data_IF_803563112211
#
_entry.id   IF_803563112211
#
_cell.length_a   1.000
_cell.length_b   1.000
_cell.length_c   1.000
_cell.angle_alpha   90.00
_cell.angle_beta   90.00
_cell.angle_gamma   90.00
#
_symmetry.space_group_name_H-M   'P 1'
#
loop_
_entity.id
_entity.type
_entity.pdbx_description
1 polymer ?
#
# COMPACT_ATOMS: atom_id res chain seq x y z
N UNK A 1 35.46 14.60 26.65
CA UNK A 1 35.37 12.75 25.75
C UNK A 1 35.20 11.96 26.79
N UNK A 2 33.99 11.22 27.18
CA UNK A 2 33.74 9.71 27.73
C UNK A 2 34.24 9.28 27.08
N UNK A 3 35.02 7.91 27.95
CA UNK A 3 35.74 6.83 26.75
C UNK A 3 34.93 6.22 26.12
N UNK A 4 34.68 5.48 24.82
CA UNK A 4 33.88 4.72 24.67
C UNK A 4 33.58 3.54 25.33
N UNK A 5 33.94 2.44 26.19
CA UNK A 5 34.94 2.19 26.95
C UNK A 5 33.64 2.44 28.29
N UNK A 6 33.56 3.41 28.79
CA UNK A 6 33.27 3.61 30.05
C UNK A 6 31.72 3.99 29.77
N UNK A 7 31.25 4.36 28.78
CA UNK A 7 29.99 4.41 28.33
C UNK A 7 29.40 3.26 28.04
N UNK A 8 29.96 1.86 27.44
CA UNK A 8 29.56 0.77 26.99
C UNK A 8 29.38 0.46 28.36
N UNK A 9 30.43 0.65 29.66
CA UNK A 9 29.98 -0.50 30.16
C UNK A 9 29.01 -0.08 31.13
N UNK A 10 28.93 1.61 30.85
CA UNK A 10 27.72 2.33 32.11
C UNK A 10 26.35 1.66 31.48
N UNK A 11 26.17 1.39 29.83
CA UNK A 11 24.89 1.58 29.32
C UNK A 11 24.62 -0.15 28.44
N UNK A 12 25.32 -0.83 29.47
CA UNK A 12 25.41 -2.05 29.05
C UNK A 12 24.31 -3.04 28.75
N UNK A 13 23.23 -2.40 29.65
CA UNK A 13 21.36 -3.32 29.77
C UNK A 13 20.70 -2.69 28.53
N UNK A 14 21.37 -1.59 27.56
CA UNK A 14 20.48 -0.49 26.61
C UNK A 14 21.05 -1.29 25.52
N UNK A 15 22.76 -2.03 24.79
CA UNK A 15 22.88 -2.60 24.36
C UNK A 15 22.72 -4.02 24.01
N UNK A 16 22.31 -4.66 25.61
CA UNK A 16 21.91 -5.82 25.95
C UNK A 16 20.72 -6.47 25.17
N UNK A 17 19.78 -5.40 25.48
CA UNK A 17 18.12 -5.28 25.18
C UNK A 17 18.32 -4.62 23.65
N UNK A 18 19.20 -4.00 22.75
CA UNK A 18 19.44 -3.75 21.24
C UNK A 18 19.82 -4.56 20.07
N UNK A 19 20.93 -5.66 21.23
CA UNK A 19 21.19 -7.05 20.40
C UNK A 19 20.29 -7.54 19.83
N UNK A 20 19.20 -8.14 20.19
CA UNK A 20 18.50 -9.19 19.86
C UNK A 20 17.79 -8.67 18.29
N UNK A 21 17.04 -7.44 18.81
CA UNK A 21 16.83 -6.21 17.31
C UNK A 21 17.68 -6.22 16.08
N UNK A 22 19.19 -6.00 16.22
CA UNK A 22 20.09 -5.98 15.09
C UNK A 22 20.25 -7.42 15.21
N UNK A 23 20.61 -8.13 15.83
CA UNK A 23 20.64 -9.71 15.03
C UNK A 23 19.45 -9.98 14.37
N UNK A 24 18.30 -10.04 14.20
CA UNK A 24 17.40 -10.09 13.59
C UNK A 24 17.25 -9.30 12.21
N UNK A 25 17.28 -7.67 12.87
CA UNK A 25 17.88 -7.30 10.91
C UNK A 25 18.70 -8.01 10.32
N UNK A 26 19.81 -8.29 10.67
CA UNK A 26 21.08 -8.27 10.10
C UNK A 26 20.39 -10.04 9.23
N UNK A 27 20.37 -10.85 10.23
CA UNK A 27 20.00 -12.35 9.39
C UNK A 27 18.30 -12.00 8.77
N UNK A 28 17.31 -11.19 9.02
CA UNK A 28 16.01 -11.48 8.30
C UNK A 28 15.94 -10.61 7.42
N UNK A 29 17.01 -9.28 7.13
CA UNK A 29 16.96 -8.47 6.10
C UNK A 29 17.89 -8.25 5.67
N UNK A 30 19.34 -8.28 5.79
CA UNK A 30 20.37 -7.53 5.31
C UNK A 30 21.21 -8.91 4.66
N UNK A 31 20.96 -10.24 5.60
CA UNK A 31 21.10 -11.34 4.87
C UNK A 31 20.49 -11.44 3.35
N UNK A 32 19.36 -11.87 3.63
CA UNK A 32 18.18 -11.73 1.91
C UNK A 32 18.97 -10.81 0.96
N UNK A 33 19.23 -9.56 1.03
CA UNK A 33 20.23 -8.46 0.26
C UNK A 33 21.44 -9.36 -0.43
N UNK A 34 21.79 -10.09 0.38
CA UNK A 34 23.21 -10.71 -0.42
C UNK A 34 22.55 -11.66 -1.53
N UNK A 35 21.47 -11.99 -2.11
CA UNK A 35 20.63 -12.80 -2.91
C UNK A 35 20.54 -11.87 -3.84
N UNK A 36 20.22 -10.27 -3.71
CA UNK A 36 20.08 -9.57 -4.76
C UNK A 36 21.24 -9.61 -5.83
N UNK A 37 22.36 -10.53 -5.33
CA UNK A 37 23.34 -10.81 -7.03
C UNK A 37 22.71 -11.57 -7.64
N UNK A 38 21.68 -12.35 -7.33
CA UNK A 38 21.23 -13.58 -8.55
C UNK A 38 20.87 -12.96 -9.23
N UNK A 39 20.36 -11.66 -9.36
CA UNK A 39 19.67 -10.44 -10.37
C UNK A 39 20.50 -10.75 -11.37
N UNK A 40 22.17 -10.72 -11.51
CA UNK A 40 23.36 -10.04 -12.24
C UNK A 40 23.48 -11.33 -12.42
N UNK A 41 23.37 -13.08 -12.29
CA UNK A 41 24.01 -14.01 -12.41
C UNK A 41 22.83 -14.98 -13.37
N UNK A 42 23.68 -16.11 -14.03
CA UNK A 42 22.75 -17.19 -14.47
C UNK A 42 22.85 -18.38 -13.27
N UNK A 43 21.85 -17.84 -12.52
CA UNK A 43 21.82 -18.65 -11.50
C UNK A 43 21.15 -20.19 -11.46
N UNK A 44 21.53 -21.07 -11.21
CA UNK A 44 21.47 -22.30 -10.86
C UNK A 44 21.61 -22.89 -9.29
N UNK A 45 20.26 -23.76 -8.60
CA UNK A 45 20.17 -24.02 -7.49
C UNK A 45 21.23 -24.61 -6.97
N UNK A 46 21.84 -25.80 -8.13
CA UNK A 46 22.81 -26.66 -7.52
C UNK A 46 24.19 -26.29 -7.20
N UNK A 47 24.48 -24.90 -8.21
CA UNK A 47 25.72 -24.38 -7.89
C UNK A 47 25.73 -23.35 -6.78
N UNK A 48 24.71 -22.81 -6.96
CA UNK A 48 24.55 -21.68 -5.36
C UNK A 48 25.02 -20.56 -5.86
N UNK A 49 24.39 -19.49 -4.93
CA UNK A 49 24.99 -18.11 -5.58
C UNK A 49 26.50 -17.60 -5.58
N UNK A 50 27.24 -18.55 -5.50
CA UNK A 50 28.47 -18.01 -4.83
C UNK A 50 29.34 -18.16 -6.47
N UNK A 51 29.06 -19.71 -6.44
CA UNK A 51 29.33 -20.19 -8.19
C UNK A 51 28.84 -20.12 -9.54
N UNK A 52 27.70 -19.70 -9.37
CA UNK A 52 26.73 -19.33 -10.64
C UNK A 52 27.34 -18.08 -11.39
N UNK A 53 27.91 -18.34 -12.45
CA UNK A 53 28.59 -17.15 -13.26
C UNK A 53 27.74 -16.00 -13.64
N UNK A 54 28.46 -15.01 -13.70
CA UNK A 54 28.19 -13.24 -13.78
C UNK A 54 27.66 -12.98 -15.37
N UNK A 55 26.58 -13.11 -15.50
CA UNK A 55 26.34 -12.33 -16.73
C UNK A 55 25.77 -10.85 -16.99
N UNK A 56 25.92 -9.88 -15.76
CA UNK A 56 26.17 -9.12 -15.90
C UNK A 56 24.42 -8.15 -16.15
N UNK A 57 23.86 -7.33 -17.13
CA UNK A 57 22.99 -7.01 -16.91
C UNK A 57 21.77 -7.66 -18.55
N UNK A 58 21.82 -9.01 -18.48
CA UNK A 58 21.10 -9.56 -19.65
C UNK A 58 19.72 -10.36 -19.16
N UNK A 59 19.87 -10.48 -18.07
CA UNK A 59 17.98 -10.31 -17.31
C UNK A 59 17.39 -9.35 -17.70
N UNK A 60 18.26 -7.97 -17.23
CA UNK A 60 17.68 -6.62 -17.53
C UNK A 60 16.72 -6.52 -19.18
N UNK A 61 17.92 -6.51 -19.78
CA UNK A 61 17.80 -6.45 -21.22
C UNK A 61 16.28 -7.68 -21.67
N UNK A 62 16.51 -8.53 -20.86
CA UNK A 62 15.58 -9.39 -21.16
C UNK A 62 13.85 -9.13 -20.96
N UNK A 63 14.29 -8.50 -19.76
CA UNK A 63 12.39 -8.14 -18.70
C UNK A 63 12.06 -6.81 -19.41
N UNK A 64 13.23 -5.96 -19.93
CA UNK A 64 12.68 -3.96 -20.84
C UNK A 64 12.25 -4.86 -22.12
N UNK A 65 12.67 -6.54 -22.96
CA UNK A 65 12.04 -6.89 -23.98
C UNK A 65 11.09 -7.51 -24.26
N UNK A 66 10.39 -8.14 -22.84
CA UNK A 66 9.12 -8.75 -22.58
C UNK A 66 8.04 -8.10 -22.41
N UNK A 67 7.05 -8.12 -23.21
CA UNK A 67 5.45 -7.45 -23.32
C UNK A 67 4.86 -7.45 -22.03
N UNK A 68 5.10 -8.70 -21.34
CA UNK A 68 4.29 -8.99 -20.31
C UNK A 68 4.60 -8.27 -18.95
N UNK A 69 6.27 -8.07 -18.84
CA UNK A 69 6.56 -7.36 -17.68
C UNK A 69 6.40 -6.15 -18.14
N UNK A 70 6.47 -5.33 -19.06
CA UNK A 70 6.33 -4.14 -19.38
C UNK A 70 4.58 -4.06 -19.32
N UNK A 71 4.09 -4.70 -19.79
CA UNK A 71 2.47 -4.56 -19.04
C UNK A 71 2.38 -5.02 -17.61
N UNK A 72 2.72 -5.45 -17.03
CA UNK A 72 2.57 -6.05 -15.44
C UNK A 72 3.27 -4.10 -14.80
N UNK A 73 4.59 -3.56 -15.13
CA UNK A 73 4.75 -2.53 -15.20
C UNK A 73 3.75 -1.08 -15.16
N UNK A 74 3.07 -1.35 -16.26
CA UNK A 74 2.42 -0.50 -16.97
C UNK A 74 0.90 -0.59 -15.96
N UNK A 75 0.34 -1.64 -15.72
CA UNK A 75 -0.86 -2.00 -14.49
C UNK A 75 -0.56 -2.02 -13.13
N UNK A 76 1.23 -1.74 -12.61
CA UNK A 76 1.38 -1.68 -11.47
C UNK A 76 1.06 0.11 -11.28
N UNK A 77 1.76 0.46 -11.88
CA UNK A 77 1.52 2.33 -12.10
C UNK A 77 0.29 2.71 -12.02
N UNK A 78 -0.94 1.62 -13.01
CA UNK A 78 -2.00 2.92 -13.30
C UNK A 78 -2.62 1.90 -11.90
N UNK A 79 -3.07 0.61 -11.23
CA UNK A 79 -3.15 0.44 -9.90
C UNK A 79 -2.96 1.68 -8.86
N UNK A 80 -1.68 1.35 -8.48
CA UNK A 80 -0.64 2.30 -7.76
C UNK A 80 -1.37 4.26 -7.97
N UNK A 81 -1.69 4.63 -9.33
CA UNK A 81 -2.62 5.88 -9.57
C UNK A 81 -3.84 6.02 -9.41
N UNK A 82 -4.36 4.70 -9.45
CA UNK A 82 -5.99 4.46 -9.02
C UNK A 82 -6.05 4.82 -7.32
N UNK A 83 -5.38 4.07 -6.79
CA UNK A 83 -5.03 4.00 -5.22
C UNK A 83 -4.72 4.76 -4.98
N UNK A 84 -3.67 5.84 -5.54
CA UNK A 84 -3.63 7.49 -4.76
C UNK A 84 -4.96 8.56 -4.87
N UNK A 85 -5.42 8.11 -6.14
CA UNK A 85 -6.50 9.38 -6.99
C UNK A 85 -7.82 8.82 -5.60
N UNK A 86 -8.33 7.35 -5.64
CA UNK A 86 -9.35 7.36 -5.21
C UNK A 86 -8.99 6.64 -4.16
N UNK A 87 -8.03 5.70 -3.55
CA UNK A 87 -8.41 4.78 -2.53
C UNK A 87 -7.30 6.41 -1.33
N UNK A 88 -6.41 7.31 -1.22
CA UNK A 88 -5.73 8.35 -0.52
C UNK A 88 -7.08 9.20 0.22
N UNK A 89 -7.84 9.45 -0.54
CA UNK A 89 -8.59 10.53 -0.13
C UNK A 89 -9.66 10.60 0.71
N UNK A 90 -10.40 8.71 0.81
CA UNK A 90 -11.55 8.26 1.68
C UNK A 90 -11.06 8.07 2.69
N UNK A 91 -10.23 7.94 3.54
CA UNK A 91 -9.87 8.06 4.85
C UNK A 91 -10.00 9.00 5.99
N UNK A 92 -9.59 10.06 4.25
CA UNK A 92 -10.04 11.78 4.95
C UNK A 92 -11.13 12.23 5.13
N UNK A 93 -11.80 11.52 4.04
CA UNK A 93 -13.35 12.24 4.16
C UNK A 93 -13.85 11.37 5.67
N UNK A 94 -13.95 10.05 5.55
CA UNK A 94 -14.21 9.27 6.70
C UNK A 94 -13.72 10.05 8.04
N UNK A 95 -13.02 10.50 8.11
CA UNK A 95 -12.53 11.07 9.32
C UNK A 95 -12.87 12.16 9.69
N UNK A 96 -13.11 13.12 8.77
CA UNK A 96 -13.86 14.63 8.75
C UNK A 96 -15.85 14.27 9.31
N UNK A 97 -16.14 13.27 8.21
CA UNK A 97 -17.44 12.81 8.73
C UNK A 97 -17.29 12.31 9.89
N UNK A 98 -16.78 11.63 10.78
CA UNK A 98 -17.03 11.29 11.72
C UNK A 98 -16.85 12.22 12.92
N UNK A 99 -15.85 13.39 12.31
CA UNK A 99 -15.87 14.29 13.19
C UNK A 99 -17.05 15.82 13.71
N UNK A 100 -17.49 15.43 12.40
CA UNK A 100 -18.93 16.21 12.37
C UNK A 100 -19.92 15.73 13.13
N UNK A 101 -19.81 14.55 13.31
CA UNK A 101 -20.86 13.49 14.04
C UNK A 101 -21.18 14.09 15.84
N UNK A 102 -22.16 14.52 15.61
CA UNK A 102 -22.71 15.16 17.53
C UNK A 102 -23.18 13.89 18.03
N UNK A 103 -23.87 12.78 17.84
CA UNK A 103 -24.21 11.87 18.60
C UNK A 103 -23.29 10.63 19.06
N UNK A 104 -22.65 11.16 19.97
CA UNK A 104 -21.86 9.61 20.37
C UNK A 104 -21.77 8.70 20.22
N UNK A 105 -23.52 8.13 20.18
CA UNK A 105 -23.83 6.63 20.45
C UNK A 105 -23.98 6.29 18.83
N UNK A 106 -24.09 6.98 18.16
CA UNK A 106 -23.85 6.82 16.84
C UNK A 106 -22.58 6.96 16.04
N UNK A 107 -21.95 7.53 16.47
CA UNK A 107 -20.55 8.20 15.97
C UNK A 107 -19.95 6.76 15.94
N UNK A 108 -19.66 6.08 17.62
CA UNK A 108 -19.21 4.65 17.99
C UNK A 108 -19.90 3.72 17.23
N UNK A 109 -21.19 3.73 17.01
CA UNK A 109 -21.50 2.43 16.08
C UNK A 109 -20.72 2.27 14.55
N UNK A 110 -20.63 3.68 14.19
CA UNK A 110 -20.65 3.99 12.48
C UNK A 110 -19.02 3.66 12.82
N UNK A 111 -18.15 4.25 13.44
CA UNK A 111 -16.89 3.88 13.50
C UNK A 111 -16.45 2.43 13.43
N UNK A 112 -17.15 1.33 14.31
CA UNK A 112 -17.44 0.02 14.98
C UNK A 112 -17.41 -0.56 13.24
N UNK A 113 -18.37 -0.28 12.86
CA UNK A 113 -18.72 -0.86 11.08
C UNK A 113 -17.69 -0.54 10.37
N UNK A 114 -17.34 0.48 10.16
CA UNK A 114 -16.50 1.39 8.94
C UNK A 114 -14.67 0.57 9.19
N UNK A 115 -14.51 0.39 10.78
CA UNK A 115 -13.86 -0.12 10.82
C UNK A 115 -12.97 -2.04 10.80
N UNK A 116 -14.11 -2.56 11.14
CA UNK A 116 -14.34 -4.04 11.51
C UNK A 116 -13.78 -4.83 9.64
N UNK A 117 -14.14 -4.23 8.59
CA UNK A 117 -13.41 -5.00 7.37
C UNK A 117 -11.98 -5.13 7.25
N UNK A 118 -11.49 -4.04 8.08
CA UNK A 118 -9.46 -4.28 7.74
C UNK A 118 -8.87 -5.59 8.51
N UNK A 119 -9.95 -5.95 9.77
CA UNK A 119 -9.44 -7.27 10.46
C UNK A 119 -9.97 -8.27 9.97
N UNK A 120 -10.44 -8.16 8.71
CA UNK A 120 -10.83 -9.36 7.83
C UNK A 120 -9.47 -9.58 7.10
N UNK A 121 -8.95 -11.19 7.02
CA UNK A 121 -8.17 -11.65 5.75
C UNK A 121 -8.59 -11.32 4.80
N UNK A 122 -7.32 -10.72 4.28
CA UNK A 122 -7.76 -11.18 2.13
C UNK A 122 -8.11 -11.84 1.53
N UNK A 123 -7.83 -13.41 2.11
CA UNK A 123 -8.01 -14.29 1.68
C UNK A 123 -10.34 -14.50 1.66
N UNK A 124 -10.61 -14.20 2.64
CA UNK A 124 -12.01 -13.99 3.17
C UNK A 124 -12.28 -12.99 2.20
N UNK A 125 -12.14 -12.03 2.62
CA UNK A 125 -12.31 -10.81 1.63
C UNK A 125 -12.48 -11.08 0.29
N UNK A 126 -11.35 -11.70 -0.81
CA UNK A 126 -11.79 -12.23 -1.83
C UNK A 126 -12.55 -13.63 -2.28
N UNK A 127 -13.10 -13.92 -1.45
CA UNK A 127 -13.88 -15.17 -1.12
C UNK A 127 -15.54 -14.21 -0.89
N UNK A 128 -15.75 -13.18 -0.63
CA UNK A 128 -16.38 -12.34 -0.36
C UNK A 128 -16.38 -11.41 -1.95
N UNK A 129 -15.67 -11.33 -2.52
CA UNK A 129 -16.00 -10.40 -4.03
C UNK A 129 -16.51 -11.75 -4.72
N UNK A 130 -15.69 -12.56 -4.94
CA UNK A 130 -16.14 -14.09 -5.64
C UNK A 130 -17.25 -14.34 -5.34
N UNK A 131 -18.16 -14.23 -4.21
CA UNK A 131 -19.27 -14.70 -4.38
C UNK A 131 -20.20 -13.58 -4.77
N UNK A 132 -19.61 -12.57 -4.33
CA UNK A 132 -20.85 -11.13 -4.40
C UNK A 132 -20.63 -10.96 -6.08
N UNK A 133 -20.14 -11.02 -6.53
CA UNK A 133 -20.32 -10.72 -7.81
C UNK A 133 -20.03 -11.76 -9.22
N UNK A 134 -20.24 -13.30 -8.26
CA UNK A 134 -20.79 -14.20 -9.09
C UNK A 134 -21.70 -14.31 -10.43
N UNK A 135 -21.96 -14.46 -11.12
CA UNK A 135 -23.01 -14.85 -12.43
C UNK A 135 -24.57 -15.10 -12.15
N UNK A 136 -24.40 -15.93 -11.16
CA UNK A 136 -25.10 -17.39 -11.21
C UNK A 136 -26.38 -16.83 -9.97
N UNK A 137 -25.37 -16.32 -8.41
CA UNK A 137 -26.25 -16.25 -7.64
C UNK A 137 -25.28 -14.89 -6.32
N UNK A 138 -24.36 -14.01 -7.16
CA UNK A 138 -23.86 -12.65 -6.50
C UNK A 138 -24.85 -11.89 -6.42
N UNK A 139 -25.30 -11.42 -5.09
CA UNK A 139 -25.87 -10.14 -4.52
C UNK A 139 -25.94 -8.79 -6.18
N UNK A 140 -24.56 -8.68 -6.50
CA UNK A 140 -24.73 -7.26 -7.16
C UNK A 140 -25.09 -7.73 -8.56
N UNK A 141 -25.22 -9.46 -9.37
CA UNK A 141 -25.76 -9.70 -10.07
C UNK A 141 -27.67 -9.62 -9.85
N UNK A 142 -27.92 -10.33 -9.20
CA UNK A 142 -29.18 -9.92 -8.36
C UNK A 142 -29.76 -8.69 -8.21
N UNK A 143 -29.26 -7.62 -7.83
CA UNK A 143 -29.74 -6.34 -8.14
C UNK A 143 -29.76 -6.04 -9.17
N UNK A 144 -28.69 -6.13 -10.54
CA UNK A 144 -28.62 -5.21 -11.89
C UNK A 144 -30.05 -6.14 -12.42
N UNK A 145 -30.10 -7.41 -11.82
CA UNK A 145 -31.42 -8.01 -12.37
C UNK A 145 -32.97 -7.42 -12.26
N UNK A 146 -32.97 -6.71 -10.61
CA UNK A 146 -33.89 -5.81 -10.75
C UNK A 146 -34.09 -4.90 -11.64
N UNK A 147 -33.06 -4.24 -12.14
CA UNK A 147 -33.13 -3.37 -13.29
C UNK A 147 -33.21 -3.52 -14.52
N UNK A 148 -33.23 -5.01 -14.89
CA UNK A 148 -33.59 -5.18 -16.13
C UNK A 148 -32.03 -5.56 -16.94
N UNK A 149 -30.85 -5.76 -16.50
CA UNK A 149 -29.58 -5.78 -16.49
C UNK A 149 -29.56 -7.05 -16.72
N UNK A 150 -28.41 -7.94 -17.97
CA UNK A 150 -28.52 -8.87 -17.96
C UNK A 150 -26.77 -9.49 -17.04
N UNK A 151 -27.07 -10.47 -16.48
CA UNK A 151 -25.98 -11.45 -15.59
C UNK A 151 -24.95 -10.79 -16.06
N UNK A 152 -23.67 -10.40 -15.52
CA UNK A 152 -22.57 -9.70 -15.95
C UNK A 152 -21.48 -10.66 -14.90
N UNK A 153 -20.62 -11.54 -15.63
CA UNK A 153 -19.29 -12.25 -14.99
C UNK A 153 -18.03 -11.37 -14.80
N UNK A 154 -18.00 -10.53 -14.19
CA UNK A 154 -17.40 -9.28 -13.88
C UNK A 154 -15.86 -9.51 -13.80
N UNK A 155 -15.39 -11.07 -12.65
CA UNK A 155 -13.96 -11.24 -12.45
C UNK A 155 -13.31 -12.27 -13.89
N UNK A 156 -14.24 -12.48 -14.91
CA UNK A 156 -13.16 -12.30 -16.32
C UNK A 156 -13.51 -11.71 -17.06
N UNK A 157 -13.97 -10.42 -16.93
CA UNK A 157 -14.16 -9.00 -17.91
C UNK A 157 -12.36 -8.17 -17.37
N UNK A 158 -11.56 -8.12 -17.62
CA UNK A 158 -10.55 -7.06 -17.59
C UNK A 158 -10.72 -5.86 -17.11
N UNK A 159 -11.93 -5.14 -18.18
CA UNK A 159 -12.24 -3.51 -17.47
C UNK A 159 -12.80 -3.55 -16.14
N UNK A 160 -13.12 -4.62 -15.70
CA UNK A 160 -13.90 -4.72 -13.91
C UNK A 160 -12.99 -4.83 -13.10
N UNK A 161 -11.70 -5.60 -13.40
CA UNK A 161 -10.78 -5.92 -12.49
C UNK A 161 -10.37 -4.74 -11.26
N UNK A 162 -9.89 -3.72 -12.24
CA UNK A 162 -9.52 -2.50 -11.74
C UNK A 162 -10.37 -1.66 -10.45
N UNK A 163 -12.24 -1.18 -10.84
CA UNK A 163 -12.72 -0.95 -10.00
C UNK A 163 -13.09 -1.87 -9.14
N UNK A 164 -13.07 -2.68 -9.25
CA UNK A 164 -13.46 -4.33 -7.89
C UNK A 164 -12.75 -4.22 -7.13
N UNK A 165 -10.76 -4.09 -7.41
CA UNK A 165 -10.04 -4.24 -6.75
C UNK A 165 -9.80 -2.81 -5.94
N UNK A 166 -9.97 -1.79 -6.62
CA UNK A 166 -9.92 -0.34 -5.49
C UNK A 166 -11.16 -0.16 -4.82
N UNK A 167 -12.32 -0.61 -5.03
CA UNK A 167 -13.56 -0.59 -4.25
C UNK A 167 -13.36 -1.04 -3.24
N UNK A 168 -13.14 -2.63 -3.05
CA UNK A 168 -13.15 -3.42 -2.19
C UNK A 168 -11.54 -3.21 -1.43
N UNK A 169 -10.68 -2.62 -1.73
CA UNK A 169 -9.55 -1.93 -1.20
C UNK A 169 -9.71 -0.65 -0.13
N UNK A 170 -10.43 -0.15 -0.70
CA UNK A 170 -11.22 1.09 -0.38
C UNK A 170 -12.04 0.63 0.79
N UNK A 171 -12.99 -0.14 0.93
CA UNK A 171 -13.98 -0.79 1.69
C UNK A 171 -13.07 -1.76 3.04
N UNK A 172 -12.10 -2.52 2.77
CA UNK A 172 -11.56 -2.94 3.69
C UNK A 172 -10.81 -2.12 4.68
N UNK A 173 -9.89 -1.17 3.81
CA UNK A 173 -8.47 -0.37 5.01
C UNK A 173 -9.13 1.11 4.92
N UNK A 174 -10.39 1.50 4.38
CA UNK A 174 -9.99 3.08 4.04
C UNK A 174 -10.87 3.63 6.24
N UNK A 175 -11.98 2.79 6.62
CA UNK A 175 -11.92 3.39 7.76
C UNK A 175 -10.87 3.09 9.03
N UNK A 176 -9.93 2.22 8.71
CA UNK A 176 -8.46 1.91 9.68
C UNK A 176 -7.88 3.12 9.46
N UNK A 177 -7.49 3.09 8.25
CA UNK A 177 -6.56 4.73 7.90
C UNK A 177 -7.15 5.66 7.97
N UNK A 178 -8.38 5.75 8.20
CA UNK A 178 -9.47 6.65 8.74
C UNK A 178 -8.89 7.55 10.63
N UNK A 179 -8.37 6.61 11.42
CA UNK A 179 -7.94 6.54 12.58
C UNK A 179 -6.79 7.37 12.85
N UNK A 180 -5.75 7.84 12.22
CA UNK A 180 -4.76 8.53 12.03
C UNK A 180 -5.50 9.81 11.35
N UNK A 181 -6.25 10.09 10.97
CA UNK A 181 -6.53 11.70 10.41
C UNK A 181 -7.46 12.20 11.58
N UNK A 182 -8.23 10.80 12.03
CA UNK A 182 -9.40 11.95 13.49
C UNK A 182 -8.01 11.97 14.65
N UNK A 183 -7.34 11.32 14.92
CA UNK A 183 -6.52 11.47 15.90
C UNK A 183 -5.60 12.65 15.84
N UNK A 184 -5.51 13.07 14.54
CA UNK A 184 -4.67 14.72 14.33
C UNK A 184 -6.16 15.57 14.27
N UNK A 185 -7.07 15.45 13.79
CA UNK A 185 -8.00 16.47 14.46
C UNK A 185 -8.65 16.81 15.68
N UNK A 186 -8.39 15.60 16.46
CA UNK A 186 -8.49 15.88 17.98
C UNK A 186 -7.95 16.53 18.66
N UNK A 187 -6.05 16.17 17.84
CA UNK A 187 -5.25 16.97 18.69
C UNK A 187 -5.24 18.94 17.71
N UNK A 188 -6.38 19.46 17.23
CA UNK A 188 -6.52 20.50 17.16
C UNK A 188 -7.05 20.82 18.54
N UNK A 189 -6.84 22.90 18.83
CA UNK A 189 -7.05 23.80 20.03
C UNK A 189 -8.81 23.72 19.80
N UNK A 190 -9.32 23.40 20.91
CA UNK A 190 -11.35 23.90 20.61
C UNK A 190 -10.99 25.48 20.16
N UNK A 191 -10.11 26.69 20.65
CA UNK A 191 -10.32 27.56 20.82
C UNK A 191 -9.90 28.36 19.36
N UNK A 192 -9.60 27.49 18.05
CA UNK A 192 -9.51 28.14 16.80
C UNK A 192 -11.20 27.75 16.24
N UNK A 193 -11.99 26.39 17.20
CA UNK A 193 -13.47 26.79 16.64
C UNK A 193 -13.80 27.45 17.19
N UNK A 194 -14.16 27.55 18.52
CA UNK A 194 -14.90 28.41 19.25
C UNK A 194 -14.29 29.99 19.06
N UNK A 195 -13.58 30.73 18.78
CA UNK A 195 -13.02 31.64 17.72
C UNK A 195 -13.71 31.93 16.60
N UNK A 196 -13.60 30.95 15.87
CA UNK A 196 -14.34 31.05 13.95
C UNK A 196 -15.98 31.09 14.40
N UNK A 197 -16.82 30.50 15.80
CA UNK A 197 -17.84 30.27 15.84
C UNK A 197 -18.21 32.00 16.38
N UNK A 198 -17.38 32.16 16.99
CA UNK A 198 -17.62 33.80 17.61
C UNK A 198 -17.73 35.10 16.32
N UNK A 199 -17.39 35.11 15.13
CA UNK A 199 -16.75 35.27 14.08
C UNK A 199 -17.76 35.26 13.05
N UNK A 200 -19.27 33.79 13.47
CA UNK A 200 -19.96 33.02 12.57
C UNK A 200 -19.62 32.50 11.00
N UNK A 201 -18.49 31.59 11.95
CA UNK A 201 -18.13 30.65 10.66
C UNK A 201 -18.98 29.44 10.83
N UNK A 202 -19.18 28.72 9.64
CA UNK A 202 -20.33 28.01 9.47
C UNK A 202 -19.04 26.25 9.54
N UNK A 203 -19.71 25.28 9.53
CA UNK A 203 -19.24 24.67 10.47
C UNK A 203 -18.06 24.14 9.01
N UNK A 204 -18.72 24.17 7.47
CA UNK A 204 -18.03 23.87 6.54
C UNK A 204 -16.68 24.75 6.13
N UNK A 205 -16.96 26.10 6.58
CA UNK A 205 -15.92 27.16 6.72
C UNK A 205 -14.71 26.55 7.73
N UNK A 206 -15.40 26.33 8.80
CA UNK A 206 -14.05 25.70 9.86
C UNK A 206 -13.57 24.49 9.28
N UNK A 207 -14.14 23.36 8.71
CA UNK A 207 -13.74 21.98 7.93
C UNK A 207 -12.27 22.62 6.93
N UNK A 208 -13.34 23.92 5.89
CA UNK A 208 -11.73 23.97 4.71
C UNK A 208 -10.54 25.04 5.62
N UNK A 209 -10.81 25.45 6.65
CA UNK A 209 -10.12 27.29 6.77
C UNK A 209 -9.39 26.54 8.53
N UNK A 210 -9.54 25.81 9.18
CA UNK A 210 -9.51 25.14 10.13
C UNK A 210 -8.76 23.64 10.49
N UNK A 211 -9.55 23.01 10.39
CA UNK A 211 -9.84 21.28 10.18
C UNK A 211 -8.21 21.17 9.18
N UNK A 212 -8.85 21.11 7.61
CA UNK A 212 -7.82 20.39 6.58
C UNK A 212 -6.70 21.46 7.30
N UNK A 213 -6.36 22.79 7.10
CA UNK A 213 -5.01 23.35 7.25
C UNK A 213 -4.33 22.90 8.61
N UNK A 214 -5.20 22.07 9.50
CA UNK A 214 -4.27 21.98 11.26
C UNK A 214 -3.90 20.62 10.77
N UNK A 215 -4.51 19.55 10.09
CA UNK A 215 -4.27 18.20 10.03
C UNK A 215 -3.42 18.28 8.59
N UNK A 216 -2.94 18.99 7.71
CA UNK A 216 -2.37 18.91 6.36
C UNK A 216 -1.20 18.19 6.73
N UNK A 217 -0.08 18.29 7.73
CA UNK A 217 1.28 17.85 7.57
C UNK A 217 1.04 16.71 7.85
N UNK A 218 0.54 15.66 8.65
CA UNK A 218 -0.42 14.57 8.91
C UNK A 218 -0.65 13.57 7.22
N UNK A 219 -1.83 14.74 6.68
CA UNK A 219 -2.20 14.36 5.26
C UNK A 219 -0.60 14.28 4.39
N UNK A 220 0.45 15.30 4.48
CA UNK A 220 1.99 15.07 4.00
C UNK A 220 2.25 13.98 4.55
N UNK A 221 2.63 13.68 5.76
CA UNK A 221 3.70 12.43 5.93
C UNK A 221 2.68 10.92 5.27
N UNK A 222 1.62 10.96 5.51
CA UNK A 222 0.91 9.99 5.13
C UNK A 222 0.72 9.83 3.65
N UNK A 223 0.92 10.93 2.79
CA UNK A 223 0.89 10.51 1.81
C UNK A 223 2.71 10.09 1.42
N UNK A 224 3.36 10.46 1.73
CA UNK A 224 5.01 10.51 1.63
C UNK A 224 5.48 8.54 1.66
N UNK A 225 4.79 8.04 2.83
CA UNK A 225 4.36 6.51 3.54
C UNK A 225 3.88 6.03 2.33
N UNK A 226 2.95 6.80 1.94
CA UNK A 226 1.66 6.01 0.67
C UNK A 226 2.46 5.87 -0.86
N UNK A 227 2.96 7.04 -0.89
CA UNK A 227 4.22 7.06 -2.31
C UNK A 227 5.58 6.31 -1.90
N UNK A 228 6.08 5.97 -0.80
CA UNK A 228 6.75 5.15 -0.47
C UNK A 228 6.20 3.63 -1.11
N UNK A 229 5.46 3.39 -0.90
CA UNK A 229 5.11 1.39 -0.88
C UNK A 229 4.27 1.77 -2.52
N UNK A 230 4.24 2.72 -3.21
CA UNK A 230 3.48 2.99 -4.34
C UNK A 230 3.63 1.58 -4.87
N UNK A 231 4.46 0.91 -5.71
CA UNK A 231 4.62 -0.14 -6.68
C UNK A 231 4.50 -1.59 -5.05
N UNK A 232 4.22 -1.55 -4.41
CA UNK A 232 3.56 -2.78 -3.34
C UNK A 232 2.03 -2.59 -2.93
N UNK A 233 1.49 -2.93 -4.73
CA UNK A 233 -0.47 -2.96 -4.62
C UNK A 233 -0.09 -4.77 -3.99
N UNK A 234 -1.16 -4.60 -3.28
CA UNK A 234 -1.98 -5.70 -2.11
C UNK A 234 -1.58 -6.93 -3.10
N UNK A 235 -0.50 -7.73 -3.71
CA UNK A 235 -0.31 -8.85 -4.43
C UNK A 235 -1.22 -10.03 -4.04
N UNK A 236 -1.26 -10.32 -2.50
CA UNK A 236 -2.17 -11.56 -2.26
C UNK A 236 -3.63 -10.93 -2.53
N UNK A 237 -4.76 -9.88 -2.68
CA UNK A 237 -5.47 -10.00 -3.55
C UNK A 237 -5.88 -10.32 -4.98
N UNK A 238 -4.51 -9.44 -5.79
CA UNK A 238 -4.38 -9.78 -7.02
C UNK A 238 -4.79 -11.33 -7.39
N UNK A 239 -3.31 -12.05 -6.59
CA UNK A 239 -2.86 -12.92 -6.97
C UNK A 239 -4.43 -14.30 -6.92
N UNK A 240 -5.07 -13.94 -5.54
CA UNK A 240 -6.84 -14.42 -5.60
C UNK A 240 -7.63 -14.07 -6.58
N UNK A 241 -7.67 -13.23 -7.32
CA UNK A 241 -8.83 -12.35 -7.72
C UNK A 241 -8.28 -12.69 -9.26
N UNK A 242 -7.52 -12.61 -9.42
CA UNK A 242 -7.11 -12.32 -11.23
C UNK A 242 -7.26 -13.95 -12.05
N UNK A 243 -7.74 -13.74 -13.39
CA UNK A 243 -7.94 -15.09 -14.07
C UNK A 243 -6.95 -14.91 -15.40
N UNK A 244 -6.69 -16.22 -16.30
CA UNK A 244 -6.37 -15.89 -17.57
C UNK A 244 -6.51 -14.63 -18.61
N UNK A 245 -7.78 -14.94 -18.22
CA UNK A 245 -8.79 -13.47 -19.24
C UNK A 245 -8.65 -12.15 -18.72
N UNK A 246 -8.26 -11.87 -17.10
CA UNK A 246 -8.19 -10.43 -16.51
C UNK A 246 -6.60 -9.80 -16.57
N UNK A 247 -5.78 -11.24 -16.76
CA UNK A 247 -4.04 -10.87 -16.68
C UNK A 247 -4.04 -9.93 -17.50
N UNK A 248 -4.32 -9.27 -19.15
CA UNK A 248 -3.87 -7.77 -19.57
C UNK A 248 -4.32 -6.70 -18.48
N UNK A 249 -5.12 -6.54 -17.42
CA UNK A 249 -4.84 -5.29 -16.47
C UNK A 249 -5.03 -5.79 -15.25
N UNK A 250 -4.59 -7.18 -14.63
CA UNK A 250 -4.82 -7.39 -13.40
C UNK A 250 -3.19 -8.04 -13.07
N UNK A 251 -2.58 -8.32 -14.19
CA UNK A 251 -1.24 -8.75 -13.57
C UNK A 251 -0.24 -7.58 -13.29
N UNK A 252 0.29 -7.68 -12.05
CA UNK A 252 1.31 -6.39 -11.51
C UNK A 252 3.03 -6.92 -11.39
N UNK A 253 3.71 -6.18 -11.69
CA UNK A 253 5.15 -6.28 -11.19
C UNK A 253 5.19 -7.68 -10.23
N UNK A 254 4.64 -6.93 -8.89
CA UNK A 254 4.68 -8.55 -7.87
C UNK A 254 3.91 -9.93 -8.31
N UNK A 255 2.87 -9.47 -9.34
CA UNK A 255 2.52 -10.60 -9.89
C UNK A 255 3.25 -11.71 -10.62
N UNK A 256 3.80 -11.08 -11.40
CA UNK A 256 4.90 -11.60 -12.52
C UNK A 256 6.44 -12.05 -11.60
N UNK A 257 6.66 -11.16 -10.45
CA UNK A 257 7.85 -12.14 -9.82
C UNK A 257 7.46 -13.08 -9.19
N UNK A 258 6.20 -12.98 -8.57
CA UNK A 258 5.60 -14.54 -7.87
C UNK A 258 5.90 -15.81 -9.03
N UNK A 259 5.50 -15.14 -9.84
CA UNK A 259 4.88 -16.68 -11.42
C UNK A 259 5.86 -17.12 -11.91
N UNK A 260 7.01 -15.84 -12.59
CA UNK A 260 8.12 -16.40 -12.83
C UNK A 260 8.95 -17.15 -11.49
N UNK A 261 9.43 -16.46 -10.70
CA UNK A 261 10.40 -16.84 -9.84
C UNK A 261 9.72 -18.21 -9.34
N UNK A 262 8.40 -18.03 -7.88
CA UNK A 262 8.08 -18.81 -7.31
C UNK A 262 7.62 -20.14 -8.40
N UNK A 263 6.61 -20.24 -8.85
CA UNK A 263 6.06 -21.04 -10.11
C UNK A 263 6.34 -21.70 -11.06
N UNK A 264 7.23 -20.56 -11.51
CA UNK A 264 7.99 -21.06 -12.67
C UNK A 264 9.58 -21.50 -12.83
N UNK A 265 9.90 -21.30 -11.50
CA UNK A 265 11.43 -21.89 -11.02
C UNK A 265 12.36 -20.83 -11.40
N UNK A 266 11.81 -19.68 -12.04
CA UNK A 266 13.34 -18.17 -12.72
C UNK A 266 13.69 -17.56 -11.77
N UNK A 267 14.67 -17.84 -10.43
CA UNK A 267 14.83 -17.08 -9.51
C UNK A 267 15.65 -15.97 -10.15
N UNK A 268 16.46 -16.27 -11.16
CA UNK A 268 17.44 -15.24 -11.64
C UNK A 268 16.48 -14.06 -12.21
N UNK A 269 15.75 -14.49 -13.24
CA UNK A 269 15.38 -13.09 -13.89
C UNK A 269 14.17 -13.10 -13.03
N UNK A 270 13.23 -13.11 -11.81
CA UNK A 270 12.31 -12.73 -10.84
C UNK A 270 13.10 -12.09 -9.77
N UNK A 271 14.60 -12.31 -10.02
CA UNK A 271 15.45 -11.27 -9.07
C UNK A 271 15.68 -10.26 -9.41
N UNK A 272 15.82 -10.12 -11.12
CA UNK A 272 15.94 -8.92 -11.60
C UNK A 272 14.85 -8.26 -11.82
N UNK A 273 13.79 -8.47 -11.73
CA UNK A 273 12.77 -7.77 -11.44
C UNK A 273 12.02 -7.26 -10.30
N UNK A 274 12.39 -8.19 -9.27
CA UNK A 274 12.08 -7.71 -8.01
C UNK A 274 13.36 -6.12 -7.49
N UNK A 275 14.52 -6.39 -7.70
CA UNK A 275 15.63 -5.78 -7.77
C UNK A 275 15.25 -4.35 -8.67
N UNK A 276 15.03 -4.24 -9.67
CA UNK A 276 14.01 -3.50 -10.28
C UNK A 276 13.20 -2.26 -9.92
N UNK A 277 11.69 -2.89 -9.45
CA UNK A 277 11.07 -2.74 -8.34
C UNK A 277 11.38 -1.97 -7.50
N UNK A 278 12.62 -2.49 -6.38
CA UNK A 278 12.80 -2.12 -5.46
C UNK A 278 13.68 -0.11 -5.74
N UNK A 279 14.46 -0.98 -7.00
CA UNK A 279 15.05 0.51 -7.38
C UNK A 279 14.18 1.71 -7.53
N UNK A 280 13.08 1.23 -8.54
CA UNK A 280 11.85 2.50 -8.71
C UNK A 280 11.40 2.66 -7.42
N UNK A 281 10.93 1.96 -6.94
CA UNK A 281 10.34 2.12 -5.54
C UNK A 281 11.24 3.43 -4.75
N UNK A 282 12.18 2.97 -4.29
CA UNK A 282 13.47 3.58 -3.78
C UNK A 282 13.20 5.23 -4.28
N UNK A 283 13.73 5.04 -5.51
CA UNK A 283 13.62 6.95 -6.35
C UNK A 283 12.27 7.33 -5.76
N UNK A 284 10.82 6.67 -6.48
CA UNK A 284 10.24 7.56 -5.59
C UNK A 284 9.78 7.97 -4.70
N UNK A 285 10.12 6.89 -3.56
CA UNK A 285 10.20 7.63 -2.03
C UNK A 285 10.81 8.91 -2.34
N UNK A 286 12.58 8.53 -2.71
CA UNK A 286 13.38 9.99 -2.08
C UNK A 286 12.86 11.27 -3.29
N UNK A 287 12.93 11.21 -4.33
CA UNK A 287 11.62 11.93 -4.69
C UNK A 287 10.46 12.64 -4.36
N UNK A 288 9.53 11.85 -3.60
CA UNK A 288 8.26 12.29 -3.07
C UNK A 288 8.92 13.11 -1.39
N UNK A 289 10.16 12.51 -0.58
CA UNK A 289 10.09 12.82 0.63
C UNK A 289 11.11 13.97 -0.17
N UNK A 290 11.77 14.35 -0.72
CA UNK A 290 12.38 15.97 -1.25
C UNK A 290 11.74 16.61 -1.89
N UNK A 291 11.10 16.91 -2.48
CA UNK A 291 9.75 17.48 -2.90
C UNK A 291 8.56 17.85 -1.64
N UNK A 292 8.28 16.75 -0.65
CA UNK A 292 7.72 17.36 0.53
C UNK A 292 8.88 18.58 1.37
N UNK A 293 10.06 18.04 1.79
CA UNK A 293 11.06 19.09 1.86
C UNK A 293 10.96 20.32 1.98
N UNK A 294 10.69 20.50 0.81
CA UNK A 294 10.90 21.85 -0.28
C UNK A 294 9.82 22.50 -0.19
N UNK A 295 8.24 22.03 0.41
CA UNK A 295 7.09 22.70 0.27
C UNK A 295 6.37 22.49 1.34
N UNK A 296 7.14 22.12 2.25
CA UNK A 296 6.35 21.48 3.98
C UNK A 296 7.34 21.06 5.11
N UNK A 297 7.21 22.28 6.14
CA UNK A 297 8.37 21.99 7.24
C UNK A 297 8.18 21.18 7.60
N UNK A 298 7.36 20.01 7.14
CA UNK A 298 7.56 18.13 7.67
C UNK A 298 8.20 17.38 6.57
N UNK A 299 9.07 16.38 7.40
CA UNK A 299 9.90 15.37 6.70
C UNK A 299 9.70 14.06 7.25
N UNK A 300 10.20 13.27 7.08
CA UNK A 300 10.09 11.49 7.24
C UNK A 300 11.50 11.71 8.17
N UNK A 301 12.18 12.42 7.79
CA UNK A 301 14.27 12.86 8.22
C UNK A 301 14.21 13.94 7.95
#
# INVERSE_FOLDING_TARGET
>A
MQRVGDHLKREWQLYAMLIPTILWLVIFLYKPMYGLQIAFKDYSIFRGVAASPWIGFEHFETLFNNDQFLRALRNTLIMSAYGLLFGFPVPIFLALMFNEILNQKFKKTAQTIVYLPHFISSVIIAGIVITAFSPSAGIVNTILGWFGVDAVYFLTKPEWFRPIFIGTGIWQEAGFQSIVYLAAIAGVSPTLYESAVVDGASRWQMMWKITIPSILPTIIIMLIIRIGNILEISFEMIILLYQPATYQTADVVNTFIYRQGLQGGQYDFAAAAGLFNAVVAFILVMTANTISKRYSRTSLW
#
